data_IF_766827167777
#
_entry.id   IF_766827167777
#
_cell.length_a   1.000
_cell.length_b   1.000
_cell.length_c   1.000
_cell.angle_alpha   90.00
_cell.angle_beta   90.00
_cell.angle_gamma   90.00
#
_symmetry.space_group_name_H-M   'P 1'
#
loop_
_entity.id
_entity.type
_entity.pdbx_description
1 polymer ?
#
# COMPACT_ATOMS: atom_id res chain seq x y z
N UNK A 1 -40.75 9.89 9.00
CA UNK A 1 -40.00 10.41 7.87
C UNK A 1 -38.99 9.47 7.59
N UNK A 2 -39.27 9.17 6.00
CA UNK A 2 -37.90 7.94 5.63
C UNK A 2 -37.25 8.90 4.79
N UNK A 3 -35.99 8.91 5.45
CA UNK A 3 -34.83 9.30 4.58
C UNK A 3 -34.72 8.71 3.11
N UNK A 4 -34.41 10.01 2.32
CA UNK A 4 -34.84 9.07 1.17
C UNK A 4 -33.27 8.14 0.40
N UNK A 5 -33.50 6.73 -0.31
CA UNK A 5 -31.95 6.40 -0.13
C UNK A 5 -31.08 6.95 -0.76
N UNK A 6 -31.07 8.43 -1.32
CA UNK A 6 -30.13 8.97 -2.13
C UNK A 6 -29.35 9.75 -0.37
N UNK A 7 -30.37 10.19 0.13
CA UNK A 7 -29.49 11.00 1.65
C UNK A 7 -28.90 9.59 2.02
N UNK A 8 -29.42 8.71 2.71
CA UNK A 8 -28.94 7.62 3.20
C UNK A 8 -27.35 6.89 2.47
N UNK A 9 -27.61 7.25 1.50
CA UNK A 9 -26.28 6.65 0.40
C UNK A 9 -25.00 8.00 0.69
N UNK A 10 -25.68 9.21 1.14
CA UNK A 10 -24.81 10.57 0.90
C UNK A 10 -24.01 10.17 2.28
N UNK A 11 -25.00 10.22 3.37
CA UNK A 11 -24.25 9.72 4.83
C UNK A 11 -23.54 8.63 4.86
N UNK A 12 -23.84 7.92 4.53
CA UNK A 12 -22.63 6.99 4.31
C UNK A 12 -21.15 7.17 3.77
N UNK A 13 -20.91 7.70 2.57
CA UNK A 13 -19.94 8.34 2.12
C UNK A 13 -19.49 9.63 3.12
N UNK A 14 -20.27 10.11 3.42
CA UNK A 14 -19.23 10.68 4.73
C UNK A 14 -18.91 10.60 5.85
N UNK A 15 -19.77 9.21 6.34
CA UNK A 15 -18.85 8.69 7.41
C UNK A 15 -17.50 7.81 7.06
N UNK A 16 -17.29 7.34 5.86
CA UNK A 16 -16.34 6.72 4.84
C UNK A 16 -15.08 7.94 5.08
N UNK A 17 -15.56 9.37 4.54
CA UNK A 17 -14.31 10.45 4.61
C UNK A 17 -13.94 10.52 5.84
N UNK A 18 -14.79 10.34 6.99
CA UNK A 18 -14.13 11.06 8.21
C UNK A 18 -13.74 9.89 8.55
N UNK A 19 -13.27 8.28 8.13
CA UNK A 19 -12.58 7.49 8.43
C UNK A 19 -11.59 7.74 7.87
N UNK A 20 -11.20 7.69 6.62
CA UNK A 20 -10.35 8.44 6.06
C UNK A 20 -9.39 9.39 6.62
N UNK A 21 -10.00 10.47 7.48
CA UNK A 21 -9.33 11.69 8.08
C UNK A 21 -8.76 10.94 9.23
N UNK A 22 -9.45 10.19 10.03
CA UNK A 22 -9.27 9.04 11.33
C UNK A 22 -7.59 8.47 10.69
N UNK A 23 -8.04 7.80 9.41
CA UNK A 23 -6.94 7.33 9.10
C UNK A 23 -5.23 8.30 8.68
N UNK A 24 -5.74 8.75 8.37
CA UNK A 24 -4.21 9.83 7.99
C UNK A 24 -3.81 10.76 8.98
N UNK A 25 -4.45 10.45 10.46
CA UNK A 25 -4.25 11.09 11.25
C UNK A 25 -3.35 10.16 12.76
N UNK A 26 -3.67 8.89 12.01
CA UNK A 26 -3.18 7.37 12.91
C UNK A 26 -1.69 7.22 12.06
N UNK A 27 -1.51 7.86 10.50
CA UNK A 27 -0.04 7.62 9.89
C UNK A 27 1.17 7.61 10.78
N UNK A 28 1.45 9.16 11.16
CA UNK A 28 2.42 9.24 12.01
C UNK A 28 2.78 8.64 13.21
N UNK A 29 1.57 7.68 13.92
CA UNK A 29 1.45 6.99 14.98
C UNK A 29 2.67 5.96 14.23
N UNK A 30 2.08 4.99 13.00
CA UNK A 30 2.08 3.88 12.58
C UNK A 30 3.30 3.78 12.09
N UNK A 31 3.64 5.40 11.55
CA UNK A 31 4.92 5.64 10.93
C UNK A 31 6.17 5.17 11.93
N UNK A 32 5.75 6.04 13.35
CA UNK A 32 6.64 5.88 14.71
C UNK A 32 6.92 4.80 15.02
N UNK A 33 5.91 3.73 15.11
CA UNK A 33 5.49 2.23 15.74
C UNK A 33 6.64 1.26 14.67
N UNK A 34 6.76 1.71 13.41
CA UNK A 34 7.22 1.23 12.42
C UNK A 34 8.47 1.47 12.32
N UNK A 35 9.20 2.39 12.64
CA UNK A 35 10.22 3.03 12.77
C UNK A 35 10.66 2.39 14.15
N UNK A 36 10.57 2.57 15.56
CA UNK A 36 10.71 1.95 16.43
C UNK A 36 10.83 0.22 16.80
N UNK A 37 10.07 0.02 15.81
CA UNK A 37 10.09 -2.13 15.29
C UNK A 37 11.56 -2.04 15.21
N UNK A 38 11.40 -1.60 13.64
CA UNK A 38 12.68 -1.80 12.77
C UNK A 38 14.05 -1.46 13.53
N UNK A 39 14.28 -0.04 14.17
CA UNK A 39 15.85 -0.05 14.91
C UNK A 39 15.90 -0.81 16.15
N UNK A 40 14.57 -1.27 16.83
CA UNK A 40 14.71 -1.97 18.07
C UNK A 40 14.04 -3.84 17.99
N UNK A 41 13.93 -3.85 17.06
CA UNK A 41 13.78 -5.42 16.61
C UNK A 41 14.87 -6.34 16.69
N UNK A 42 16.19 -5.74 15.95
CA UNK A 42 17.60 -7.12 16.48
C UNK A 42 18.14 -6.77 17.47
N UNK A 43 18.21 -5.80 18.05
CA UNK A 43 18.29 -6.09 19.72
C UNK A 43 17.24 -6.69 20.68
N UNK A 44 15.91 -6.80 20.39
CA UNK A 44 14.99 -7.67 21.10
C UNK A 44 15.13 -9.13 20.50
N UNK A 45 15.51 -9.52 19.50
CA UNK A 45 15.85 -10.73 18.78
C UNK A 45 17.33 -11.49 19.50
N UNK A 46 18.18 -10.26 19.48
CA UNK A 46 19.35 -11.16 20.04
C UNK A 46 19.06 -11.18 21.09
N UNK A 47 18.48 -10.40 22.36
CA UNK A 47 18.33 -10.78 23.73
C UNK A 47 17.45 -12.05 23.69
N UNK A 48 16.70 -12.76 22.94
CA UNK A 48 15.83 -13.96 22.84
C UNK A 48 16.82 -15.20 22.19
N UNK A 49 17.87 -15.03 21.87
CA UNK A 49 18.54 -15.83 21.55
C UNK A 49 19.73 -16.48 22.19
N UNK A 50 20.03 -17.96 22.83
CA UNK A 50 20.86 -18.52 23.76
C UNK A 50 21.84 -19.16 22.73
N UNK A 51 23.14 -18.77 23.14
CA UNK A 51 24.29 -19.95 22.66
C UNK A 51 24.61 -19.99 21.23
N UNK A 52 24.49 -20.58 20.81
CA UNK A 52 24.84 -20.48 18.90
C UNK A 52 24.33 -19.68 18.03
N UNK A 53 22.71 -19.92 18.86
CA UNK A 53 21.77 -19.05 17.91
C UNK A 53 21.97 -17.28 17.55
N UNK A 54 22.25 -17.10 18.97
CA UNK A 54 22.80 -15.79 19.48
C UNK A 54 24.26 -14.87 18.04
N UNK A 55 24.60 -16.10 17.66
CA UNK A 55 25.49 -15.86 16.04
C UNK A 55 25.02 -15.28 14.47
N UNK A 56 23.56 -16.07 15.21
CA UNK A 56 22.83 -16.05 13.88
C UNK A 56 22.19 -14.59 14.22
N UNK A 57 22.22 -14.14 15.02
CA UNK A 57 21.48 -12.72 15.41
C UNK A 57 22.01 -11.53 14.44
N UNK A 58 23.07 -11.95 13.91
CA UNK A 58 23.97 -11.07 13.38
C UNK A 58 23.80 -10.79 11.37
N UNK A 59 22.62 -11.64 11.50
CA UNK A 59 21.61 -11.53 10.12
C UNK A 59 20.70 -10.63 10.10
N UNK A 60 20.11 -10.46 11.28
CA UNK A 60 19.51 -9.49 11.25
C UNK A 60 19.72 -7.97 11.83
N UNK A 61 19.94 -7.26 10.02
CA UNK A 61 20.50 -6.40 10.00
C UNK A 61 19.75 -5.18 10.91
N UNK A 62 20.50 -4.35 11.65
CA UNK A 62 20.56 -2.97 12.37
C UNK A 62 20.43 -2.16 11.47
N UNK A 63 19.53 -0.89 11.05
CA UNK A 63 19.88 -0.27 10.15
C UNK A 63 20.69 1.06 11.01
N UNK A 64 20.84 1.22 12.30
CA UNK A 64 21.59 1.77 13.00
C UNK A 64 22.90 1.59 12.96
N UNK A 65 23.78 0.17 12.64
CA UNK A 65 24.78 0.00 12.58
C UNK A 65 25.62 -0.10 11.37
N UNK A 66 24.48 0.56 10.19
CA UNK A 66 25.31 0.69 9.02
C UNK A 66 25.64 1.45 8.59
N UNK A 67 26.52 1.76 7.27
CA UNK A 67 27.36 2.78 6.81
C UNK A 67 26.16 3.64 6.53
N UNK A 68 26.58 5.11 6.36
CA UNK A 68 25.63 6.48 6.19
C UNK A 68 24.92 6.08 4.88
N UNK A 69 25.76 5.04 3.48
CA UNK A 69 25.07 5.30 2.58
C UNK A 69 24.39 3.79 2.49
N UNK A 70 24.07 3.04 3.65
CA UNK A 70 23.30 1.66 3.72
C UNK A 70 22.20 2.14 4.68
N UNK A 71 22.15 3.00 5.43
CA UNK A 71 21.21 3.38 6.30
C UNK A 71 20.31 4.33 5.12
N UNK A 72 20.81 5.50 4.23
CA UNK A 72 20.15 6.18 3.19
C UNK A 72 19.57 4.87 2.01
N UNK A 73 20.20 3.79 1.67
CA UNK A 73 19.36 2.99 0.69
C UNK A 73 18.36 2.45 1.69
N UNK A 74 18.53 2.12 3.11
CA UNK A 74 17.42 1.51 4.01
C UNK A 74 16.43 2.29 4.03
N UNK A 75 16.66 3.36 4.39
CA UNK A 75 15.23 4.71 4.64
C UNK A 75 14.81 4.73 3.40
N UNK A 76 15.41 4.86 2.17
CA UNK A 76 14.65 4.79 1.08
C UNK A 76 13.60 3.71 0.73
N UNK A 77 13.92 2.30 0.84
CA UNK A 77 13.36 1.32 0.74
C UNK A 77 12.18 1.68 1.79
N UNK A 78 12.45 1.72 2.80
CA UNK A 78 11.28 2.07 4.00
C UNK A 78 10.17 3.08 3.22
N UNK A 79 10.56 4.24 3.01
CA UNK A 79 9.89 5.62 2.31
C UNK A 79 9.51 5.26 1.18
N UNK A 80 9.88 4.24 0.77
CA UNK A 80 9.22 3.59 -0.86
C UNK A 80 7.97 2.71 -0.61
N UNK A 81 8.27 1.81 0.61
CA UNK A 81 7.35 0.64 0.88
C UNK A 81 5.55 1.99 1.62
N UNK A 82 6.07 2.67 2.32
CA UNK A 82 5.33 3.94 3.26
C UNK A 82 4.43 3.97 1.59
N UNK A 83 5.32 5.12 1.13
CA UNK A 83 4.46 5.60 -0.22
C UNK A 83 3.22 4.58 -0.66
N UNK A 84 3.59 3.38 -1.08
CA UNK A 84 2.72 2.87 -1.58
C UNK A 84 1.63 2.87 -0.80
N UNK A 85 1.44 2.06 0.70
CA UNK A 85 -0.04 2.77 1.05
C UNK A 85 -0.76 3.92 1.48
N UNK A 86 -0.16 5.32 1.50
CA UNK A 86 -0.01 6.80 1.26
C UNK A 86 -0.91 6.96 0.09
N UNK A 87 -0.13 6.15 -1.03
CA UNK A 87 -0.75 6.56 -2.54
C UNK A 87 -2.14 6.00 -2.47
N UNK A 88 -2.25 4.49 -2.21
CA UNK A 88 -3.46 3.70 -2.12
C UNK A 88 -4.41 4.06 -1.40
N UNK A 89 -4.40 4.72 -0.13
CA UNK A 89 -5.50 5.68 0.71
C UNK A 89 -5.55 6.98 0.24
N UNK A 90 -4.59 7.88 -0.27
CA UNK A 90 -4.85 8.98 -0.98
C UNK A 90 -5.49 8.69 -2.45
N UNK A 91 -5.91 7.69 -3.51
CA UNK A 91 -6.72 7.52 -4.03
C UNK A 91 -7.95 7.37 -3.62
N UNK A 92 -7.86 6.19 -2.68
CA UNK A 92 -9.52 5.84 -2.19
C UNK A 92 -9.82 7.05 -1.27
N UNK A 93 -9.25 7.70 -1.04
CA UNK A 93 -10.22 8.49 0.34
C UNK A 93 -10.28 10.08 -1.19
N UNK A 94 -9.43 10.48 -2.57
CA UNK A 94 -9.72 11.07 -3.25
C UNK A 94 -11.39 10.78 -3.87
N UNK A 95 -11.78 9.19 -4.19
CA UNK A 95 -12.68 9.05 -4.52
C UNK A 95 -14.08 9.12 -3.47
N UNK A 96 -13.86 8.98 -2.80
CA UNK A 96 -14.53 8.95 -1.49
C UNK A 96 -15.27 10.32 -0.89
N UNK A 97 -14.33 11.22 -0.79
CA UNK A 97 -14.44 12.29 -0.93
C UNK A 97 -15.13 13.06 -1.95
N UNK A 98 -15.19 12.56 -3.34
CA UNK A 98 -15.75 13.52 -4.10
C UNK A 98 -17.35 12.70 -4.29
N UNK A 99 -17.52 11.54 -3.61
CA UNK A 99 -18.98 10.53 -3.50
C UNK A 99 -19.61 11.59 -2.70
N UNK A 100 -18.63 11.60 -1.86
CA UNK A 100 -19.06 12.62 -0.34
C UNK A 100 -19.89 13.72 -0.28
N UNK A 101 -18.92 14.69 -1.23
CA UNK A 101 -19.34 16.12 -1.60
C UNK A 101 -20.57 16.07 -2.60
N UNK A 102 -20.79 14.96 -3.38
CA UNK A 102 -21.99 14.93 -4.24
C UNK A 102 -21.36 15.11 -5.93
N UNK A 103 -20.34 14.77 -6.08
CA UNK A 103 -19.76 14.86 -7.56
C UNK A 103 -19.70 13.35 -7.98
N UNK A 104 -20.71 13.52 -8.90
CA UNK A 104 -20.84 11.91 -9.17
C UNK A 104 -20.35 11.88 -10.72
N UNK A 105 -19.36 11.80 -11.24
CA UNK A 105 -18.83 11.45 -12.34
C UNK A 105 -18.53 10.08 -12.19
N UNK A 106 -18.90 9.22 -12.95
CA UNK A 106 -18.99 7.82 -13.34
C UNK A 106 -17.80 7.57 -13.79
N UNK A 107 -17.29 8.09 -15.08
CA UNK A 107 -16.24 8.35 -15.89
C UNK A 107 -15.03 8.20 -14.98
N UNK A 108 -15.37 9.58 -14.17
CA UNK A 108 -14.03 9.64 -13.35
C UNK A 108 -13.76 8.83 -12.34
N UNK A 109 -15.01 8.10 -11.82
CA UNK A 109 -14.78 6.99 -10.86
C UNK A 109 -13.70 5.70 -10.94
N UNK A 110 -14.63 5.46 -12.62
CA UNK A 110 -14.30 4.63 -13.22
C UNK A 110 -12.58 4.48 -13.83
N UNK A 111 -12.17 6.00 -14.00
CA UNK A 111 -10.41 6.04 -14.08
C UNK A 111 -9.88 6.09 -13.13
N UNK A 112 -10.41 5.80 -12.06
CA UNK A 112 -10.01 5.83 -10.88
C UNK A 112 -9.32 4.88 -10.23
N UNK A 113 -10.45 4.02 -10.69
CA UNK A 113 -10.50 2.03 -10.24
C UNK A 113 -9.86 1.83 -10.97
N UNK A 114 -9.29 1.91 -12.77
CA UNK A 114 -8.78 1.73 -13.03
C UNK A 114 -6.98 1.70 -13.31
N UNK A 115 -6.76 3.21 -12.63
CA UNK A 115 -5.63 3.58 -11.84
C UNK A 115 -5.15 2.86 -10.91
N UNK A 116 -6.07 2.59 -9.76
CA UNK A 116 -5.60 2.20 -8.61
C UNK A 116 -5.66 0.26 -9.17
N UNK A 117 -6.23 -0.30 -9.94
CA UNK A 117 -5.81 -1.73 -10.72
C UNK A 117 -4.29 -1.68 -11.17
N UNK A 118 -4.20 -0.81 -12.13
CA UNK A 118 -2.59 -0.77 -12.29
C UNK A 118 -1.40 -1.15 -12.17
N UNK A 119 -2.03 0.28 -10.36
CA UNK A 119 -0.45 0.34 -9.60
C UNK A 119 -0.75 -0.87 -8.47
N UNK A 120 -1.56 -1.41 -8.45
CA UNK A 120 -1.63 -2.73 -7.68
C UNK A 120 -1.05 -3.85 -8.32
N UNK A 121 -1.36 -4.18 -9.58
CA UNK A 121 -0.56 -5.14 -10.47
C UNK A 121 1.28 -4.60 -10.23
N UNK A 122 1.50 -3.53 -11.03
CA UNK A 122 3.06 -3.01 -11.08
C UNK A 122 3.39 -2.73 -10.06
N UNK A 123 3.33 -2.63 -8.90
CA UNK A 123 3.69 -2.32 -7.67
C UNK A 123 4.73 -3.33 -7.22
N UNK A 124 4.23 -4.45 -7.04
CA UNK A 124 5.24 -5.49 -6.34
C UNK A 124 5.97 -6.16 -7.62
N UNK A 125 6.11 -5.62 -8.82
CA UNK A 125 7.34 -5.72 -9.56
C UNK A 125 8.73 -4.78 -9.08
N UNK A 126 7.91 -3.53 -8.73
CA UNK A 126 8.75 -2.42 -9.02
C UNK A 126 9.79 -2.83 -7.52
N UNK A 127 8.55 -2.97 -6.08
CA UNK A 127 9.29 -3.57 -4.97
C UNK A 127 10.18 -4.60 -4.98
N UNK A 128 9.96 -5.72 -5.75
CA UNK A 128 10.85 -6.63 -5.76
C UNK A 128 12.13 -6.00 -6.51
N UNK A 129 12.11 -5.98 -7.87
CA UNK A 129 13.34 -5.14 -8.66
C UNK A 129 13.83 -3.98 -7.50
N UNK A 130 13.50 -3.23 -7.07
CA UNK A 130 14.08 -2.17 -6.09
C UNK A 130 14.74 -2.81 -4.83
N UNK A 131 14.05 -3.51 -4.24
CA UNK A 131 14.91 -4.26 -3.11
C UNK A 131 15.78 -5.54 -3.39
N UNK A 132 15.27 -6.23 -4.16
CA UNK A 132 16.90 -6.70 -4.78
C UNK A 132 18.04 -6.19 -5.18
N UNK A 133 18.05 -4.66 -5.92
CA UNK A 133 18.85 -3.66 -6.36
C UNK A 133 19.71 -3.27 -4.67
N UNK A 134 18.72 -2.84 -3.71
CA UNK A 134 19.01 -2.19 -2.36
C UNK A 134 19.87 -3.09 -1.87
N UNK A 135 19.33 -4.81 -1.59
CA UNK A 135 20.02 -5.60 -0.78
C UNK A 135 21.39 -6.00 -1.90
N UNK A 136 21.77 -5.94 -3.39
CA UNK A 136 22.63 -6.11 -4.01
C UNK A 136 23.49 -5.08 -3.66
N UNK A 137 23.33 -3.81 -3.50
CA UNK A 137 24.50 -2.77 -3.37
C UNK A 137 25.08 -2.35 -1.89
N UNK A 138 24.13 -2.95 -0.62
CA UNK A 138 24.73 -3.22 0.91
C UNK A 138 25.35 -4.53 0.26
N UNK A 139 25.49 -5.76 0.17
CA UNK A 139 26.45 -6.63 0.13
C UNK A 139 27.69 -6.36 -0.47
N UNK A 140 27.26 -5.40 -1.56
CA UNK A 140 28.74 -4.94 -2.34
C UNK A 140 29.50 -4.13 -0.97
N UNK A 141 28.38 -3.55 -0.73
CA UNK A 141 29.41 -2.19 0.40
C UNK A 141 29.96 -2.33 1.77
N UNK A 142 29.66 -3.95 2.34
CA UNK A 142 29.86 -5.13 2.97
C UNK A 142 28.76 -4.89 4.51
N UNK A 143 27.72 -3.65 4.33
CA UNK A 143 26.89 -3.60 5.11
C UNK A 143 26.14 -4.68 5.25
N UNK A 144 25.27 -5.71 4.83
CA UNK A 144 25.31 -7.00 4.92
C UNK A 144 26.33 -8.41 4.39
N UNK A 145 26.31 -9.39 5.22
CA UNK A 145 27.48 -10.70 5.04
C UNK A 145 26.66 -11.36 4.54
N UNK A 146 24.85 -11.72 3.89
CA UNK A 146 24.59 -12.23 2.97
C UNK A 146 23.67 -11.64 1.83
N UNK A 147 24.23 -12.31 0.42
CA UNK A 147 22.95 -12.04 -0.49
C UNK A 147 21.53 -12.71 -0.35
N UNK A 148 20.99 -12.35 0.23
CA UNK A 148 19.24 -13.51 0.19
C UNK A 148 18.63 -12.18 -0.50
N UNK A 149 18.45 -12.75 -1.91
CA UNK A 149 17.37 -11.88 -2.48
C UNK A 149 16.20 -12.41 -2.47
N UNK A 150 14.86 -11.49 -2.37
CA UNK A 150 13.70 -11.65 -2.03
C UNK A 150 12.91 -11.63 -3.79
N UNK A 151 12.53 -13.43 -3.61
CA UNK A 151 11.89 -13.59 -4.77
C UNK A 151 10.36 -13.97 -4.63
N UNK A 152 9.80 -13.11 -3.57
CA UNK A 152 8.43 -13.76 -2.85
C UNK A 152 7.83 -12.08 -3.99
N UNK A 153 6.42 -13.06 -4.89
CA UNK A 153 6.16 -11.53 -5.58
C UNK A 153 4.86 -11.78 -4.92
N UNK A 154 4.12 -10.00 -4.13
CA UNK A 154 2.65 -10.23 -3.39
C UNK A 154 1.61 -10.59 -4.70
N UNK A 155 1.05 -12.05 -4.90
CA UNK A 155 0.25 -12.59 -5.94
C UNK A 155 -1.32 -12.11 -5.21
N UNK A 156 -1.09 -11.63 -3.82
CA UNK A 156 -2.33 -11.22 -3.64
C UNK A 156 -2.63 -9.58 -4.47
N UNK A 157 -1.47 -8.74 -4.09
CA UNK A 157 -1.51 -7.31 -4.56
C UNK A 157 -1.83 -7.56 -5.78
N UNK A 158 -1.42 -8.29 -6.92
CA UNK A 158 -1.49 -8.45 -8.16
C UNK A 158 -2.98 -8.46 -8.31
N UNK A 159 -3.71 -9.70 -7.29
CA UNK A 159 -4.89 -10.65 -8.18
C UNK A 159 -5.63 -9.54 -7.69
N UNK A 160 -5.72 -8.54 -6.82
CA UNK A 160 -6.63 -7.59 -6.17
C UNK A 160 -6.50 -6.45 -7.27
N UNK A 161 -5.09 -6.11 -7.88
CA UNK A 161 -5.17 -5.15 -9.13
C UNK A 161 -6.03 -5.70 -10.23
N UNK A 162 -5.61 -6.59 -10.81
CA UNK A 162 -6.53 -7.78 -12.12
C UNK A 162 -8.06 -7.33 -11.41
N UNK A 163 -8.46 -8.13 -10.14
CA UNK A 163 -9.88 -8.04 -10.11
C UNK A 163 -10.42 -6.47 -10.12
N UNK A 164 -9.50 -5.32 -9.76
CA UNK A 164 -10.31 -4.39 -10.11
C UNK A 164 -10.50 -3.74 -11.21
N UNK A 165 -9.31 -4.20 -12.19
CA UNK A 165 -9.33 -3.96 -13.22
C UNK A 165 -10.77 -4.86 -14.03
N UNK A 166 -10.83 -6.13 -13.87
CA UNK A 166 -11.93 -6.16 -14.52
C UNK A 166 -13.62 -6.03 -13.77
N UNK A 167 -13.66 -5.85 -12.34
CA UNK A 167 -14.79 -5.05 -11.80
C UNK A 167 -14.88 -3.20 -12.70
N UNK A 168 -13.75 -2.60 -13.04
CA UNK A 168 -14.20 -1.86 -14.02
C UNK A 168 -14.91 -2.11 -15.50
N UNK A 169 -14.43 -2.79 -16.18
CA UNK A 169 -15.04 -3.25 -17.81
C UNK A 169 -16.21 -3.79 -16.67
N UNK A 170 -16.72 -4.53 -16.20
CA UNK A 170 -18.17 -5.23 -15.75
C UNK A 170 -18.88 -4.14 -15.53
N UNK A 171 -18.66 -3.16 -14.35
CA UNK A 171 -19.61 -2.04 -14.68
C UNK A 171 -20.04 -1.08 -15.55
N UNK A 172 -18.64 -0.93 -16.45
CA UNK A 172 -18.95 0.35 -17.38
C UNK A 172 -20.27 -0.74 -18.30
N UNK A 173 -19.95 -2.29 -18.60
CA UNK A 173 -21.07 -3.21 -19.36
C UNK A 173 -22.03 -2.81 -18.91
N UNK A 174 -22.76 -3.01 -17.57
CA UNK A 174 -23.84 -3.01 -16.78
C UNK A 174 -24.46 -1.64 -16.93
N UNK A 175 -23.32 -0.35 -17.06
CA UNK A 175 -24.26 1.31 -17.19
C UNK A 175 -24.71 0.89 -18.41
N UNK A 176 -23.71 0.27 -19.86
CA UNK A 176 -24.21 0.75 -20.92
C UNK A 176 -25.58 0.42 -21.26
N UNK A 177 -25.77 -1.32 -21.03
CA UNK A 177 -26.99 -2.38 -20.58
C UNK A 177 -28.31 -1.47 -20.03
N UNK A 178 -28.02 -0.72 -18.68
CA UNK A 178 -28.89 0.27 -18.09
C UNK A 178 -29.47 1.25 -19.23
N UNK A 179 -28.69 1.91 -19.24
CA UNK A 179 -29.07 3.35 -20.51
C UNK A 179 -29.47 2.50 -21.49
N UNK A 180 -29.12 1.56 -22.21
CA UNK A 180 -29.87 0.96 -23.18
C UNK A 180 -31.41 0.38 -23.08
N UNK A 181 -31.57 -0.09 -21.86
CA UNK A 181 -32.61 -0.27 -21.35
C UNK A 181 -33.70 0.58 -21.04
N UNK A 182 -33.35 1.88 -20.54
CA UNK A 182 -34.00 3.45 -19.79
C UNK A 182 -34.15 3.67 -21.29
N UNK A 183 -33.79 3.45 -22.70
CA UNK A 183 -33.70 4.31 -23.72
C UNK A 183 -35.20 3.92 -24.43
N UNK A 184 -35.36 2.45 -24.73
CA UNK A 184 -36.31 1.47 -25.09
C UNK A 184 -37.72 1.49 -24.71
N UNK A 185 -37.69 1.92 -23.20
CA UNK A 185 -39.04 1.89 -22.46
C UNK A 185 -39.63 3.18 -22.54
#
# INVERSE_FOLDING_TARGET
>A
MRKSVREQRQLWFRRLDRAFWVIWAALPVVLWLAYYRTTTAPVTIAESLSGEQAKCASIVANPLTMSTMGQLLFWSLFALGVSFYAVLIGMLHRMVNRFANGRIFVSETLQGVWWMGIFLVVWPFVDTITTNAVIYVLYRIGDIRFLLLNYNLDVGTIAGGVFLMALKFVLEHAILLQSENDLTI
#
